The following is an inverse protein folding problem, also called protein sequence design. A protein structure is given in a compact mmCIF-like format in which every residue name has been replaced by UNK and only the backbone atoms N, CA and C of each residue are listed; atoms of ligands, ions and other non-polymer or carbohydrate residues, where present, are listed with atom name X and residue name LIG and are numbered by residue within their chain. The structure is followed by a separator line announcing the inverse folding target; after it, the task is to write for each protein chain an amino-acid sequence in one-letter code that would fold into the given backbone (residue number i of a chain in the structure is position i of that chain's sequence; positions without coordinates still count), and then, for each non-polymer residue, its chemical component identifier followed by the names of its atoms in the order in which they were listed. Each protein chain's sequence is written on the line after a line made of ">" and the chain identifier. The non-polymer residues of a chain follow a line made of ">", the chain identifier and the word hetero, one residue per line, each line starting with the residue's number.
data_IF_874668642997
#
_entry.id   IF_874668642997
#
_cell.length_a   1.000
_cell.length_b   1.000
_cell.length_c   1.000
_cell.angle_alpha   90.00
_cell.angle_beta   90.00
_cell.angle_gamma   90.00
#
_symmetry.space_group_name_H-M   'P 1'
#
loop_
_entity.id
_entity.type
_entity.pdbx_description
1 polymer ?
#
# COMPACT_ATOMS: atom_id res chain seq x y z
N UNK A 1 72.52 -21.39 9.25
CA UNK A 1 73.61 -22.75 9.21
C UNK A 1 72.48 -23.64 8.61
N UNK A 2 72.28 -24.57 7.82
CA UNK A 2 71.98 -25.88 7.38
C UNK A 2 70.78 -26.37 8.03
N UNK A 3 70.03 -27.19 7.48
CA UNK A 3 70.35 -28.03 6.49
C UNK A 3 68.74 -29.22 6.29
N UNK A 4 67.76 -29.20 5.32
CA UNK A 4 67.39 -30.45 4.89
C UNK A 4 66.63 -31.29 5.45
N UNK A 5 66.04 -31.90 5.13
CA UNK A 5 65.36 -32.76 3.73
C UNK A 5 64.08 -33.84 4.25
N UNK A 6 63.25 -33.84 3.44
CA UNK A 6 63.04 -35.09 2.80
C UNK A 6 62.78 -36.49 3.65
N UNK A 7 61.08 -36.53 3.51
CA UNK A 7 60.80 -38.00 3.57
C UNK A 7 59.14 -38.05 3.17
N UNK A 8 59.12 -38.72 2.18
CA UNK A 8 57.77 -39.57 1.46
C UNK A 8 57.26 -40.50 1.84
N UNK A 9 56.29 -41.03 1.98
CA UNK A 9 55.44 -42.59 1.49
C UNK A 9 54.28 -42.24 2.19
N UNK A 10 53.28 -42.46 1.02
CA UNK A 10 52.29 -43.46 0.34
C UNK A 10 51.65 -43.96 1.88
N UNK A 11 50.09 -44.29 1.48
CA UNK A 11 49.23 -45.45 2.16
C UNK A 11 47.87 -44.65 2.16
N UNK A 12 47.39 -46.08 0.68
CA UNK A 12 46.30 -45.84 0.02
C UNK A 12 45.20 -46.21 1.21
N UNK A 13 44.43 -46.12 1.27
CA UNK A 13 42.93 -46.86 1.92
C UNK A 13 41.53 -45.93 1.63
N UNK A 14 40.98 -46.52 0.79
CA UNK A 14 39.51 -47.16 0.74
C UNK A 14 38.57 -46.62 1.37
N UNK A 15 37.75 -45.92 0.76
CA UNK A 15 35.96 -46.00 0.75
C UNK A 15 35.45 -45.97 2.14
N UNK A 16 34.39 -45.67 2.07
CA UNK A 16 33.10 -45.92 2.68
C UNK A 16 31.86 -44.52 2.45
N UNK A 17 31.39 -44.62 1.52
CA UNK A 17 29.75 -44.36 1.52
C UNK A 17 28.91 -43.49 2.40
N UNK A 18 28.34 -42.64 1.53
CA UNK A 18 26.88 -42.16 1.95
C UNK A 18 26.64 -41.19 3.24
N UNK A 19 26.18 -39.93 2.59
CA UNK A 19 25.46 -39.55 3.72
C UNK A 19 24.69 -38.19 3.06
N UNK A 20 24.04 -38.29 1.87
CA UNK A 20 23.56 -37.35 1.48
C UNK A 20 22.53 -36.28 2.90
N UNK A 21 22.99 -35.40 3.25
CA UNK A 21 22.61 -34.52 3.76
C UNK A 21 21.80 -33.39 2.49
N UNK A 22 20.51 -34.17 2.36
CA UNK A 22 19.59 -33.36 1.79
C UNK A 22 18.90 -32.16 2.33
N UNK A 23 20.50 -31.00 2.92
CA UNK A 23 19.38 -29.69 3.21
C UNK A 23 19.34 -29.10 1.72
N UNK A 24 18.23 -28.89 1.22
CA UNK A 24 17.66 -28.07 0.56
C UNK A 24 17.28 -26.94 0.83
N UNK A 25 17.52 -26.15 0.41
CA UNK A 25 17.85 -24.70 1.14
C UNK A 25 15.82 -24.74 0.78
N UNK A 26 15.16 -24.23 2.36
CA UNK A 26 13.57 -24.06 1.96
C UNK A 26 14.17 -23.27 0.88
N UNK A 27 12.72 -23.58 0.25
CA UNK A 27 12.46 -22.54 -0.51
C UNK A 27 12.08 -20.96 -0.47
N UNK A 28 13.27 -20.05 -1.25
CA UNK A 28 13.15 -18.66 -1.38
C UNK A 28 11.85 -18.11 -2.04
N UNK A 29 10.57 -17.90 -1.29
CA UNK A 29 9.00 -17.61 -1.57
C UNK A 29 9.38 -16.03 -2.13
N UNK A 30 9.16 -16.29 -3.50
CA UNK A 30 9.96 -15.15 -4.57
C UNK A 30 8.93 -13.71 -3.46
N UNK A 31 9.78 -12.67 -3.31
CA UNK A 31 9.84 -11.59 -2.82
C UNK A 31 8.64 -10.81 -3.29
N UNK A 32 7.48 -10.97 -3.06
CA UNK A 32 6.33 -10.56 -3.70
C UNK A 32 6.21 -9.75 -4.71
N UNK A 33 6.10 -9.39 -5.76
CA UNK A 33 6.23 -8.39 -6.70
C UNK A 33 6.17 -6.99 -6.10
N UNK A 34 6.53 -6.00 -5.98
CA UNK A 34 6.30 -4.77 -5.21
C UNK A 34 5.63 -4.24 -6.16
N UNK A 35 4.60 -4.03 -6.72
CA UNK A 35 4.12 -3.03 -7.59
C UNK A 35 4.73 -1.71 -7.14
N UNK A 36 4.45 -0.56 -7.95
CA UNK A 36 4.42 0.87 -7.50
C UNK A 36 4.33 1.72 -8.30
N UNK A 37 3.64 2.42 -8.44
CA UNK A 37 2.56 3.44 -9.79
C UNK A 37 2.39 4.56 -9.04
N UNK A 38 2.37 5.76 -10.19
CA UNK A 38 1.61 6.97 -9.85
C UNK A 38 0.04 6.94 -10.39
N UNK A 39 -0.44 7.52 -9.80
CA UNK A 39 -2.16 7.82 -10.00
C UNK A 39 -2.15 9.14 -9.95
N UNK A 40 -2.34 9.62 -11.07
CA UNK A 40 -2.33 11.16 -11.34
C UNK A 40 -3.42 11.90 -10.94
N UNK A 41 -3.72 13.03 -10.10
CA UNK A 41 -4.93 13.39 -9.47
C UNK A 41 -5.11 14.97 -10.73
N UNK A 42 -6.15 14.99 -11.39
CA UNK A 42 -7.27 14.23 -11.54
C UNK A 42 -6.88 13.17 -12.31
N UNK A 43 -7.35 11.45 -12.27
CA UNK A 43 -7.04 10.49 -13.12
C UNK A 43 -7.34 9.16 -12.55
N UNK A 44 -7.10 7.89 -13.55
CA UNK A 44 -6.77 6.64 -13.48
C UNK A 44 -6.11 5.79 -13.09
N UNK A 45 -5.84 4.77 -12.38
CA UNK A 45 -4.45 3.93 -12.82
C UNK A 45 -5.60 2.29 -12.63
N UNK A 46 -5.33 1.56 -13.49
CA UNK A 46 -5.83 -0.19 -13.63
C UNK A 46 -4.25 -0.36 -12.49
N UNK A 47 -4.66 -1.95 -11.66
CA UNK A 47 -3.90 -2.27 -11.38
C UNK A 47 -4.09 -4.00 -11.66
N UNK A 48 -3.24 -4.73 -11.44
CA UNK A 48 -2.72 -5.89 -12.12
C UNK A 48 -3.88 -7.13 -12.07
N UNK A 49 -4.67 -6.96 -10.94
CA UNK A 49 -5.85 -7.55 -10.32
C UNK A 49 -7.23 -7.14 -11.39
N UNK A 50 -7.02 -6.18 -12.05
CA UNK A 50 -8.28 -5.24 -12.86
C UNK A 50 -9.06 -4.37 -12.02
N UNK A 51 -8.66 -4.09 -11.00
CA UNK A 51 -9.55 -3.00 -10.24
C UNK A 51 -8.86 -1.94 -10.60
N UNK A 52 -9.73 -0.87 -10.63
CA UNK A 52 -9.75 0.51 -11.35
C UNK A 52 -9.43 1.29 -9.84
N UNK A 53 -8.05 2.41 -9.52
CA UNK A 53 -8.34 3.56 -8.91
C UNK A 53 -8.56 4.73 -9.37
N UNK A 54 -9.50 5.39 -8.92
CA UNK A 54 -9.63 6.92 -9.45
C UNK A 54 -9.48 8.05 -8.18
N UNK A 55 -9.18 9.13 -9.08
CA UNK A 55 -8.79 10.22 -8.54
C UNK A 55 -9.03 11.62 -8.58
N UNK A 56 -10.07 11.87 -7.99
CA UNK A 56 -10.55 13.37 -8.16
C UNK A 56 -10.46 14.36 -7.16
N UNK A 57 -10.42 16.08 -7.91
CA UNK A 57 -10.60 16.93 -7.01
C UNK A 57 -11.83 17.61 -7.38
N UNK A 58 -12.61 18.12 -6.16
CA UNK A 58 -13.91 18.87 -6.08
C UNK A 58 -14.03 19.78 -4.91
N UNK A 59 -14.19 20.84 -6.01
CA UNK A 59 -14.39 22.18 -4.89
C UNK A 59 -15.63 22.45 -4.03
N UNK A 60 -15.09 22.70 -2.85
CA UNK A 60 -16.32 23.03 -1.22
C UNK A 60 -16.95 24.60 -1.89
N UNK A 61 -17.81 24.21 -1.16
CA UNK A 61 -18.38 25.44 -2.07
C UNK A 61 -18.55 26.44 -0.49
N UNK A 62 -18.38 27.75 -0.14
CA UNK A 62 -18.58 28.31 0.94
C UNK A 62 -19.58 28.20 1.72
N UNK A 63 -19.68 27.70 3.20
CA UNK A 63 -20.69 27.33 3.78
C UNK A 63 -21.79 25.95 3.49
N UNK A 64 -20.64 25.35 3.12
CA UNK A 64 -21.23 23.48 2.82
C UNK A 64 -20.40 22.92 3.98
N UNK A 65 -20.83 22.07 4.55
CA UNK A 65 -20.52 21.33 5.85
C UNK A 65 -19.81 20.20 5.28
N UNK A 66 -18.26 20.67 5.01
CA UNK A 66 -17.79 19.33 3.95
C UNK A 66 -17.84 18.08 5.64
N UNK A 67 -17.31 18.18 6.66
CA UNK A 67 -17.02 17.49 7.68
C UNK A 67 -18.50 16.42 7.69
N UNK A 68 -19.63 16.77 7.74
CA UNK A 68 -20.72 16.05 7.69
C UNK A 68 -20.73 15.03 6.60
N UNK A 69 -20.35 16.06 5.38
CA UNK A 69 -20.72 15.11 4.13
C UNK A 69 -19.76 14.05 3.61
N UNK A 70 -18.40 13.96 4.34
CA UNK A 70 -17.27 12.99 4.05
C UNK A 70 -17.53 11.67 4.71
N UNK A 71 -18.32 12.21 5.98
CA UNK A 71 -18.10 11.08 6.76
C UNK A 71 -19.89 10.32 6.69
N UNK A 72 -20.68 10.99 6.22
CA UNK A 72 -21.76 10.36 5.53
C UNK A 72 -21.26 9.61 4.64
N UNK A 73 -20.32 9.83 3.26
CA UNK A 73 -19.62 9.05 2.70
C UNK A 73 -19.39 8.03 2.53
N UNK A 74 -18.57 7.90 3.61
CA UNK A 74 -17.64 7.15 4.20
C UNK A 74 -18.40 5.72 5.03
N UNK A 75 -19.57 6.35 5.19
CA UNK A 75 -20.49 5.19 5.82
C UNK A 75 -21.50 4.75 4.51
N UNK A 76 -21.70 5.22 3.53
CA UNK A 76 -22.21 5.06 2.66
C UNK A 76 -21.40 4.06 1.60
N UNK A 77 -20.39 4.37 1.58
CA UNK A 77 -19.43 3.73 0.51
C UNK A 77 -18.36 2.57 1.42
N UNK A 78 -18.34 2.32 2.31
CA UNK A 78 -18.01 1.09 3.40
C UNK A 78 -16.16 0.99 3.08
N UNK A 79 -15.89 2.27 2.73
CA UNK A 79 -14.27 2.36 3.00
C UNK A 79 -13.91 2.24 0.86
N UNK A 80 -14.45 1.75 0.04
CA UNK A 80 -14.47 1.56 -1.52
C UNK A 80 -14.04 3.37 -2.57
N UNK A 81 -14.85 4.25 -1.38
CA UNK A 81 -14.96 5.82 -2.05
C UNK A 81 -14.43 6.16 -0.52
N UNK A 82 -13.65 7.29 -0.74
CA UNK A 82 -13.25 8.18 0.43
C UNK A 82 -13.41 9.62 -0.22
N UNK A 83 -13.72 10.32 1.22
CA UNK A 83 -13.20 12.17 0.70
C UNK A 83 -12.34 12.50 1.61
N UNK A 84 -11.41 12.92 1.23
CA UNK A 84 -9.86 13.42 1.88
C UNK A 84 -9.79 14.51 1.75
N UNK A 85 -9.05 15.53 2.43
CA UNK A 85 -8.35 17.02 2.13
C UNK A 85 -7.49 16.99 0.91
N UNK A 86 -7.51 17.59 0.06
CA UNK A 86 -6.76 17.49 -1.02
C UNK A 86 -5.27 17.94 -0.59
N UNK A 87 -5.35 18.89 0.13
CA UNK A 87 -4.08 19.70 0.95
C UNK A 87 -2.93 19.03 1.33
N UNK A 88 -3.99 18.07 2.20
CA UNK A 88 -3.67 17.37 3.48
C UNK A 88 -2.70 16.01 2.67
N UNK A 89 -3.43 15.19 1.43
CA UNK A 89 -2.66 14.40 0.38
C UNK A 89 -1.76 14.78 -0.40
N UNK A 90 -1.32 16.38 -0.16
CA UNK A 90 -0.22 17.14 -0.60
C UNK A 90 -0.29 17.11 -2.07
N UNK A 91 -1.65 17.67 -2.29
CA UNK A 91 -2.35 17.30 -3.95
C UNK A 91 -2.47 19.29 -3.95
N UNK A 92 -1.82 19.51 -5.42
CA UNK A 92 -2.05 21.12 -5.32
C UNK A 92 -3.94 20.88 -6.06
N UNK A 93 -4.21 22.02 -5.13
CA UNK A 93 -5.62 22.17 -5.60
C UNK A 93 -5.82 22.74 -6.92
N UNK A 94 -4.92 23.67 -7.57
CA UNK A 94 -5.13 24.46 -8.94
C UNK A 94 -4.26 23.33 -10.33
N UNK A 95 -3.38 22.67 -9.82
CA UNK A 95 -2.83 22.52 -10.66
C UNK A 95 -2.54 20.86 -10.55
N UNK A 96 -3.36 20.26 -9.63
CA UNK A 96 -3.67 18.84 -9.39
C UNK A 96 -2.56 18.08 -8.72
N UNK A 97 -1.98 17.11 -9.17
CA UNK A 97 -0.53 16.55 -8.56
C UNK A 97 -0.44 15.12 -8.77
N UNK A 98 -0.20 14.19 -8.21
CA UNK A 98 0.37 12.72 -8.40
C UNK A 98 0.03 12.18 -6.82
N UNK A 99 -0.69 10.84 -6.23
CA UNK A 99 -0.64 10.05 -5.09
C UNK A 99 0.26 8.80 -5.77
N UNK A 100 1.55 7.99 -5.15
CA UNK A 100 1.94 7.08 -4.99
C UNK A 100 1.22 5.99 -4.52
N UNK A 101 0.43 4.73 -5.28
CA UNK A 101 0.49 3.51 -4.89
C UNK A 101 1.18 2.34 -5.19
N UNK A 102 1.22 1.97 -3.81
CA UNK A 102 2.28 0.36 -3.86
C UNK A 102 1.35 -0.38 -3.44
N UNK A 103 1.99 -1.86 -3.08
CA UNK A 103 1.86 -2.56 -1.85
C UNK A 103 1.94 -2.05 -0.52
N UNK A 104 1.74 -3.19 0.25
CA UNK A 104 2.48 -2.77 1.88
C UNK A 104 3.67 -3.09 1.66
N UNK A 105 4.49 -2.41 2.52
CA UNK A 105 5.64 -2.30 2.76
C UNK A 105 5.86 -3.15 4.09
N UNK A 106 7.18 -3.84 4.58
CA UNK A 106 7.67 -4.20 6.21
C UNK A 106 8.13 -2.85 6.96
N UNK A 107 6.97 -2.85 8.13
CA UNK A 107 7.02 -2.16 8.79
C UNK A 107 6.51 -0.57 8.74
N UNK A 108 5.60 -0.47 7.51
CA UNK A 108 4.41 0.40 6.78
C UNK A 108 3.64 0.74 8.71
N UNK A 109 3.20 1.72 8.66
CA UNK A 109 2.42 2.21 10.03
C UNK A 109 1.33 3.31 8.78
N UNK A 110 0.10 3.30 9.31
CA UNK A 110 -1.05 4.49 9.88
C UNK A 110 -1.52 5.16 10.70
N UNK A 111 -1.96 6.51 10.59
CA UNK A 111 -2.89 6.53 11.68
C UNK A 111 -4.63 6.32 11.27
N UNK A 112 -5.25 5.24 11.88
CA UNK A 112 -6.54 4.68 11.07
C UNK A 112 -7.76 6.17 11.18
N UNK A 113 -8.31 6.26 10.69
CA UNK A 113 -9.31 7.59 10.92
C UNK A 113 -10.49 6.83 11.62
N UNK A 114 -10.77 7.58 13.25
CA UNK A 114 -11.78 7.18 14.01
C UNK A 114 -10.53 6.48 15.38
N UNK A 115 -9.27 6.40 14.95
CA UNK A 115 -8.47 5.94 16.30
C UNK A 115 -7.80 6.89 17.07
N UNK A 116 -7.89 8.21 16.40
CA UNK A 116 -7.75 9.04 17.73
C UNK A 116 -6.35 9.65 17.37
N UNK A 117 -5.68 9.69 16.40
CA UNK A 117 -4.15 9.47 16.28
C UNK A 117 -3.38 8.59 16.61
N UNK A 118 -4.12 7.21 17.19
CA UNK A 118 -2.68 6.28 16.86
C UNK A 118 -2.23 5.87 15.65
N UNK A 119 -1.35 4.91 15.98
CA UNK A 119 -0.58 4.75 14.94
C UNK A 119 -0.83 2.93 15.02
N UNK A 120 -1.26 2.44 13.40
CA UNK A 120 -1.25 0.89 13.48
C UNK A 120 -0.37 0.30 12.56
N UNK A 121 -0.17 -0.91 12.06
CA UNK A 121 0.82 -1.60 11.39
C UNK A 121 -0.63 -1.82 10.22
N UNK A 122 0.09 -1.34 8.94
CA UNK A 122 -0.69 -1.88 8.06
C UNK A 122 -1.39 -3.65 8.31
N UNK A 123 0.11 -4.08 8.41
CA UNK A 123 -0.38 -5.73 8.52
C UNK A 123 -1.35 -6.43 9.62
N UNK A 124 -1.55 -5.38 10.47
CA UNK A 124 -2.72 -6.08 11.68
C UNK A 124 -4.16 -5.43 10.86
N UNK A 125 -3.67 -4.05 10.63
CA UNK A 125 -5.03 -3.17 10.08
C UNK A 125 -5.78 -4.57 8.97
N UNK A 126 -4.78 -4.65 7.72
CA UNK A 126 -5.57 -5.79 6.74
C UNK A 126 -6.03 -7.73 7.32
N UNK A 127 -5.33 -7.79 8.73
CA UNK A 127 -5.50 -8.95 9.38
C UNK A 127 -6.85 -8.41 10.19
N UNK A 128 -7.32 -7.45 10.75
CA UNK A 128 -8.72 -7.20 11.05
C UNK A 128 -9.62 -7.17 10.16
N UNK A 129 -9.13 -6.60 8.92
CA UNK A 129 -10.38 -6.78 8.15
C UNK A 129 -10.52 -7.88 7.39
N UNK A 130 -9.77 -8.58 7.51
CA UNK A 130 -10.18 -10.43 7.02
C UNK A 130 -9.56 -10.83 6.26
N UNK A 131 -8.36 -9.83 5.51
CA UNK A 131 -7.82 -9.88 3.80
C UNK A 131 -7.11 -11.30 4.64
N UNK A 132 -7.23 -12.34 3.24
CA UNK A 132 -6.01 -13.19 2.69
C UNK A 132 -5.07 -13.25 3.02
N UNK A 133 -3.50 -14.09 3.55
CA UNK A 133 -2.18 -13.60 3.65
C UNK A 133 -1.46 -13.27 2.19
N UNK A 134 -2.31 -13.96 1.65
CA UNK A 134 -1.61 -14.48 0.35
C UNK A 134 -2.49 -12.81 -0.75
N UNK A 135 -3.48 -12.72 -0.48
CA UNK A 135 -3.88 -11.49 -1.05
C UNK A 135 -3.01 -10.33 -0.89
N UNK A 136 -2.44 -9.99 0.59
CA UNK A 136 -2.56 -8.95 0.87
C UNK A 136 -1.09 -8.29 0.40
N UNK A 137 -0.25 -8.64 -0.40
CA UNK A 137 0.62 -8.18 -1.05
C UNK A 137 0.22 -7.14 -2.18
N UNK A 138 -0.95 -7.71 -2.65
CA UNK A 138 -1.94 -6.50 -3.61
C UNK A 138 -3.02 -5.73 -3.38
N UNK A 139 -2.91 -5.65 -2.52
CA UNK A 139 -3.49 -4.65 -1.68
C UNK A 139 -3.08 -3.21 -1.87
N UNK A 140 -3.91 -2.35 -2.53
CA UNK A 140 -3.12 -1.10 -2.84
C UNK A 140 -3.48 -0.09 -1.74
N UNK A 141 -2.48 0.52 -1.55
CA UNK A 141 -1.90 1.22 -0.46
C UNK A 141 -1.38 2.74 -1.27
N UNK A 142 -2.27 3.64 -1.23
CA UNK A 142 -2.21 5.11 -1.25
C UNK A 142 -1.25 5.74 -0.36
N UNK A 143 -0.32 6.92 -0.99
CA UNK A 143 0.68 7.36 -0.20
C UNK A 143 0.65 9.13 -0.51
N UNK A 144 0.85 9.70 -0.05
CA UNK A 144 1.05 11.24 -0.67
C UNK A 144 2.02 11.53 -1.54
N UNK A 145 3.62 10.43 -1.54
CA UNK A 145 4.30 9.92 -2.76
C UNK A 145 4.79 8.88 -2.36
N UNK A 146 6.25 8.31 -3.21
CA UNK A 146 7.45 7.15 -3.02
C UNK A 146 7.86 6.75 -1.92
N UNK A 147 7.87 8.15 -0.68
CA UNK A 147 8.41 7.82 0.77
C UNK A 147 7.55 8.39 1.37
N UNK A 148 6.11 9.12 1.01
CA UNK A 148 5.18 9.33 2.04
C UNK A 148 4.66 8.78 2.40
N UNK A 149 3.34 9.39 3.44
CA UNK A 149 3.02 8.78 5.20
C UNK A 149 1.77 7.70 4.05
N UNK A 150 1.24 7.12 4.51
CA UNK A 150 -0.27 6.30 4.13
C UNK A 150 -1.43 7.49 4.11
N UNK A 151 -2.33 7.50 2.79
CA UNK A 151 -3.49 8.48 2.99
C UNK A 151 -4.74 7.59 3.05
N UNK A 152 -4.62 6.17 2.36
CA UNK A 152 -5.58 5.44 2.08
C UNK A 152 -4.93 3.83 2.01
N UNK A 153 -5.48 2.71 2.67
CA UNK A 153 -5.58 1.63 2.78
C UNK A 153 -6.92 1.15 1.68
N UNK A 154 -6.77 1.19 0.70
CA UNK A 154 -8.28 1.18 -0.62
C UNK A 154 -9.16 0.13 -0.54
N UNK A 155 -10.17 0.52 0.01
CA UNK A 155 -11.37 -0.70 0.26
C UNK A 155 -11.55 -0.26 1.85
N UNK A 156 -10.53 -0.37 2.32
CA UNK A 156 -10.57 -0.56 4.19
C UNK A 156 -10.67 0.71 4.76
N UNK A 157 -9.91 1.99 4.63
CA UNK A 157 -9.65 2.72 5.58
C UNK A 157 -8.65 3.35 5.16
N UNK A 158 -8.92 5.35 5.13
CA UNK A 158 -8.25 6.25 5.27
C UNK A 158 -7.32 6.35 6.74
N UNK A 159 -6.01 7.54 6.62
CA UNK A 159 -5.43 8.02 7.59
C UNK A 159 -6.49 8.92 8.26
N UNK A 160 -6.39 9.40 9.73
CA UNK A 160 -6.78 10.21 10.41
C UNK A 160 -5.78 11.76 9.58
N UNK A 161 -5.09 12.05 9.66
CA UNK A 161 -3.99 13.28 9.24
C UNK A 161 -4.48 13.85 8.00
N UNK A 162 -5.14 13.31 7.10
CA UNK A 162 -6.28 13.61 5.94
C UNK A 162 -7.72 13.88 5.65
N UNK A 163 -7.75 13.61 6.84
CA UNK A 163 -9.34 13.56 7.04
C UNK A 163 -9.94 15.56 6.52
N UNK A 164 -10.75 15.11 6.18
CA UNK A 164 -11.66 16.34 6.31
C UNK A 164 -11.57 17.35 7.20
N UNK A 165 -11.84 18.61 7.42
CA UNK A 165 -11.66 19.44 8.29
C UNK A 165 -12.69 20.65 8.11
N UNK A 166 -12.95 21.87 8.71
CA UNK A 166 -13.59 22.74 8.58
C UNK A 166 -13.33 23.74 7.60
N UNK A 167 -12.03 23.65 7.40
CA UNK A 167 -10.63 24.11 7.08
C UNK A 167 -10.46 23.89 5.62
N UNK A 168 -11.11 22.88 5.49
CA UNK A 168 -10.82 21.87 3.88
C UNK A 168 -11.30 22.69 2.83
N UNK A 169 -11.17 22.77 1.75
CA UNK A 169 -11.30 24.07 0.75
C UNK A 169 -11.35 23.00 -0.41
N UNK A 170 -11.05 22.06 -0.61
CA UNK A 170 -11.11 20.92 -2.09
C UNK A 170 -11.57 19.72 -1.04
N UNK A 171 -11.70 18.80 -1.48
CA UNK A 171 -12.37 17.67 -1.24
C UNK A 171 -11.52 16.68 -2.65
N UNK A 172 -10.10 15.73 -2.02
CA UNK A 172 -9.82 14.46 -2.85
C UNK A 172 -10.92 13.76 -2.67
N UNK A 173 -11.37 13.24 -3.91
CA UNK A 173 -11.95 12.06 -4.05
C UNK A 173 -11.56 10.84 -4.25
N UNK A 174 -11.30 9.62 -3.85
CA UNK A 174 -10.52 8.25 -4.01
C UNK A 174 -11.75 7.12 -4.45
N UNK A 175 -11.60 6.45 -5.40
CA UNK A 175 -12.18 5.42 -5.36
C UNK A 175 -11.51 4.06 -5.81
N UNK A 176 -11.94 2.76 -5.62
CA UNK A 176 -11.66 1.55 -5.72
C UNK A 176 -12.76 0.92 -6.15
N UNK A 177 -12.80 0.33 -7.64
CA UNK A 177 -13.91 -0.39 -7.89
C UNK A 177 -13.39 -1.45 -9.21
N UNK A 178 -14.40 -2.81 -9.29
CA UNK A 178 -13.81 -3.88 -10.37
C UNK A 178 -14.21 -2.89 -11.73
N UNK A 179 -12.95 -3.59 -12.81
CA UNK A 179 -12.80 -2.88 -14.02
C UNK A 179 -13.47 -2.65 -14.92
N UNK A 180 -15.10 -3.35 -14.84
CA UNK A 180 -16.42 -3.49 -15.51
C UNK A 180 -17.36 -2.50 -15.27
N UNK A 181 -17.17 -1.51 -14.33
CA UNK A 181 -18.00 -0.29 -14.90
C UNK A 181 -17.76 1.03 -14.51
N UNK A 182 -17.80 1.76 -15.25
CA UNK A 182 -17.86 2.82 -15.32
C UNK A 182 -18.64 4.16 -14.45
N UNK A 183 -18.68 4.58 -13.31
CA UNK A 183 -19.83 5.13 -12.33
C UNK A 183 -20.56 5.70 -13.75
N UNK A 184 -21.24 6.01 -14.28
CA UNK A 184 -22.43 6.94 -14.71
C UNK A 184 -23.06 7.32 -13.34
N UNK A 185 -22.91 8.09 -13.10
CA UNK A 185 -24.09 9.12 -11.99
C UNK A 185 -24.71 9.56 -12.95
N UNK A 186 -26.29 9.31 -13.57
CA UNK A 186 -27.48 9.78 -14.15
C UNK A 186 -27.32 11.24 -12.94
N UNK A 187 -27.65 12.26 -14.08
CA UNK A 187 -27.65 14.04 -13.55
C UNK A 187 -29.17 13.96 -12.99
#
# INVERSE_FOLDING_TARGET
>A
ARSAAAGAARGAGAASAAGADDNEPAGTVPAAATFGEHLAVPGTLELADGRVLSARILPVEHGFDVVSYATAHSQEWLGESVLLDAQACGVDPVHGGSLWVSGPEAGDTMQPLGMHGQSKKISDLLGEAGVPVESRSMMPIVRTNIRGHVVWVAGIRPDERVKCTQDTKQLLELNIYSGHKPFERSQ
#
